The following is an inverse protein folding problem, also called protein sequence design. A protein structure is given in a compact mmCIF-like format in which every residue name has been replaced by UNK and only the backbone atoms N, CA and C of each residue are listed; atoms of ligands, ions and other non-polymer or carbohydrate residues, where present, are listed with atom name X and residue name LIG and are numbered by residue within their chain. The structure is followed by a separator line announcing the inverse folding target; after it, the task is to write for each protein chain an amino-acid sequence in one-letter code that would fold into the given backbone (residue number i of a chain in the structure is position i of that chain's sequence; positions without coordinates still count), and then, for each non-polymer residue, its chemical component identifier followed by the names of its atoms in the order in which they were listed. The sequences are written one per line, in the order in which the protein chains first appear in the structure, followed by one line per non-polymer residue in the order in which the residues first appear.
data_IF_448808629540
#
_entry.id   IF_448808629540
#
_cell.length_a   1.000
_cell.length_b   1.000
_cell.length_c   1.000
_cell.angle_alpha   90.00
_cell.angle_beta   90.00
_cell.angle_gamma   90.00
#
_symmetry.space_group_name_H-M   'P 1'
#
loop_
_entity.id
_entity.type
_entity.pdbx_description
1 polymer ?
#
# COMPACT_ATOMS: atom_id res chain seq x y z
N UNK A 1 -3.49 -17.03 3.46
CA UNK A 1 -2.68 -15.61 3.57
C UNK A 1 -3.16 -15.09 4.26
N UNK A 2 -1.58 -14.14 4.63
CA UNK A 2 -1.75 -13.19 5.59
C UNK A 2 -2.02 -11.60 5.11
N UNK A 3 -1.97 -10.80 5.69
CA UNK A 3 -2.21 -9.48 5.15
C UNK A 3 -0.75 -9.12 4.72
N UNK A 4 0.23 -9.71 5.50
CA UNK A 4 1.88 -9.44 5.73
C UNK A 4 2.44 -10.19 4.23
N UNK A 5 1.76 -11.01 3.95
CA UNK A 5 2.18 -11.65 2.65
C UNK A 5 1.23 -10.74 1.42
N UNK A 6 0.43 -10.58 1.42
CA UNK A 6 0.02 -9.42 0.62
C UNK A 6 0.73 -8.21 0.39
N UNK A 7 1.52 -7.46 1.60
CA UNK A 7 2.07 -6.40 1.77
C UNK A 7 3.13 -6.68 0.87
N UNK A 8 3.75 -8.07 1.34
CA UNK A 8 5.42 -8.34 0.94
C UNK A 8 5.27 -8.38 -0.85
N UNK A 9 4.37 -9.06 -1.15
CA UNK A 9 4.12 -9.74 -2.61
C UNK A 9 3.29 -8.88 -3.58
N UNK A 10 4.15 -7.19 -4.04
CA UNK A 10 2.74 -6.98 -4.55
C UNK A 10 2.80 -7.31 -6.14
N UNK A 11 1.54 -7.20 -6.70
CA UNK A 11 0.83 -7.76 -8.37
C UNK A 11 1.23 -7.04 -8.78
N UNK A 12 2.31 -7.93 -9.97
CA UNK A 12 3.17 -7.58 -10.83
C UNK A 12 2.56 -6.55 -12.17
N UNK A 13 1.24 -7.00 -12.16
CA UNK A 13 0.68 -6.72 -13.40
C UNK A 13 -0.34 -5.24 -12.95
N UNK A 14 -0.24 -4.46 -11.85
CA UNK A 14 -0.86 -3.76 -11.56
C UNK A 14 -0.07 -2.17 -12.05
N UNK A 15 -0.62 -1.36 -12.65
CA UNK A 15 0.32 0.17 -12.80
C UNK A 15 0.25 0.83 -11.03
N UNK A 16 0.41 1.86 -11.49
CA UNK A 16 0.61 3.25 -10.60
C UNK A 16 -0.69 3.22 -10.01
N UNK A 17 -1.46 3.69 -11.09
CA UNK A 17 -2.59 3.86 -10.47
C UNK A 17 -3.50 2.87 -9.40
N UNK A 18 -3.22 1.61 -9.98
CA UNK A 18 -4.26 0.90 -9.44
C UNK A 18 -3.41 0.72 -7.82
N UNK A 19 -1.83 0.60 -7.45
CA UNK A 19 -1.42 0.77 -6.37
C UNK A 19 -1.67 2.01 -5.44
N UNK A 20 -1.60 3.40 -6.16
CA UNK A 20 -2.18 4.35 -5.44
C UNK A 20 -3.89 4.21 -4.40
N UNK A 21 -4.56 3.54 -5.63
CA UNK A 21 -5.74 3.60 -4.88
C UNK A 21 -5.58 2.19 -3.50
N UNK A 22 -4.76 1.02 -3.97
CA UNK A 22 -4.72 0.15 -2.72
C UNK A 22 -4.01 0.87 -1.72
N UNK A 23 -3.57 1.72 -1.59
CA UNK A 23 -2.27 2.35 -0.64
C UNK A 23 -3.54 3.22 0.00
N UNK A 24 -4.37 3.72 -0.94
CA UNK A 24 -4.86 4.82 0.24
C UNK A 24 -5.80 4.36 0.63
N UNK A 25 -6.48 2.44 0.11
CA UNK A 25 -7.54 1.72 1.12
C UNK A 25 -6.84 1.39 2.14
N UNK A 26 -5.35 1.08 2.18
CA UNK A 26 -4.64 0.55 3.56
C UNK A 26 -3.96 1.62 4.59
N UNK A 27 -3.78 2.44 4.24
CA UNK A 27 -3.78 4.07 5.08
C UNK A 27 -5.07 3.91 5.92
N UNK A 28 -6.19 3.94 5.67
CA UNK A 28 -7.00 4.23 5.99
C UNK A 28 -8.00 3.11 6.60
N UNK A 29 -7.11 1.94 6.47
CA UNK A 29 -7.73 0.64 7.43
C UNK A 29 -7.42 0.60 8.79
N UNK A 30 -8.53 0.16 10.16
CA UNK A 30 -8.26 0.65 11.17
C UNK A 30 -7.38 -1.10 11.59
N UNK A 31 -7.10 -1.74 10.99
CA UNK A 31 -6.78 -3.00 11.57
C UNK A 31 -5.17 -3.29 10.87
N UNK A 32 -4.32 -2.04 10.41
CA UNK A 32 -3.02 -2.11 10.51
C UNK A 32 -2.55 -1.28 11.50
N UNK A 33 -1.47 -1.95 11.64
CA UNK A 33 -0.37 -0.77 12.88
C UNK A 33 0.19 0.23 11.64
N UNK A 34 0.60 1.01 12.91
CA UNK A 34 1.23 2.32 12.43
C UNK A 34 2.48 1.91 11.61
N UNK A 35 3.12 1.01 11.99
CA UNK A 35 4.22 0.96 10.76
C UNK A 35 3.96 0.50 9.73
N UNK A 36 3.13 -0.54 9.48
CA UNK A 36 2.17 -0.44 8.28
C UNK A 36 1.47 0.53 7.44
N UNK A 37 0.76 1.66 8.18
CA UNK A 37 0.24 2.58 8.00
C UNK A 37 1.28 3.81 7.41
N UNK A 38 2.79 3.43 7.79
CA UNK A 38 3.58 4.87 7.18
C UNK A 38 3.87 4.10 6.05
N UNK A 39 4.57 2.52 6.08
CA UNK A 39 4.76 2.43 4.36
C UNK A 39 3.83 2.42 3.55
N UNK A 40 2.53 2.69 3.59
CA UNK A 40 1.96 2.53 2.63
C UNK A 40 1.84 4.38 2.29
N UNK A 41 1.85 5.33 3.54
CA UNK A 41 2.04 6.16 3.21
C UNK A 41 3.03 7.17 2.58
N UNK A 42 4.49 6.27 2.35
CA UNK A 42 5.54 6.44 1.75
C UNK A 42 5.14 6.40 0.59
N UNK A 43 4.60 4.84 -0.34
CA UNK A 43 4.17 4.40 -1.02
C UNK A 43 3.70 5.34 -1.87
N UNK A 44 2.40 5.84 -1.05
CA UNK A 44 1.71 6.95 -2.00
C UNK A 44 2.34 8.22 -2.19
N UNK A 45 3.22 8.61 -1.41
CA UNK A 45 4.29 10.07 -1.99
C UNK A 45 5.04 9.16 -3.02
N UNK A 46 5.72 8.08 -3.02
CA UNK A 46 6.12 8.12 -4.40
C UNK A 46 5.50 8.09 -5.39
N UNK A 47 4.41 7.33 -5.31
CA UNK A 47 3.47 6.81 -6.39
C UNK A 47 3.19 8.44 -7.17
N UNK A 48 2.72 9.27 -6.01
CA UNK A 48 2.43 10.76 -6.43
C UNK A 48 3.43 11.62 -7.20
N UNK A 49 4.18 11.47 -6.80
CA UNK A 49 5.70 12.11 -6.83
C UNK A 49 6.38 11.84 -8.56
N UNK A 50 6.28 10.58 -8.88
CA UNK A 50 7.01 9.78 -9.45
C UNK A 50 5.99 9.43 -10.59
#
# INVERSE_FOLDING_TARGET
MTLNDFIKYPRKNWDDKKWLEHAHVMVHSPWIDDHERDYWRDKIKELQDG
#
